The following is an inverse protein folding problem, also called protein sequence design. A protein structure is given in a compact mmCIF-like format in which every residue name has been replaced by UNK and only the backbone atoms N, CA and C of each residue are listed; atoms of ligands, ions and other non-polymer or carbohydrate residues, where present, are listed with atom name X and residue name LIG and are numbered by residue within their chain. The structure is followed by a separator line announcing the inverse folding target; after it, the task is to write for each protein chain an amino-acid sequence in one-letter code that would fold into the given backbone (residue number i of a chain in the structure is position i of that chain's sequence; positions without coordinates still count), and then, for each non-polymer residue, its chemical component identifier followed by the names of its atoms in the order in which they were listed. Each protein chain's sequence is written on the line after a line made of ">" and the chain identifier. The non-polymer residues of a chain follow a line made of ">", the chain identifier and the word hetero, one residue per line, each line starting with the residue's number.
data_IF_419194871476
#
_entry.id   IF_419194871476
#
_cell.length_a   1.000
_cell.length_b   1.000
_cell.length_c   1.000
_cell.angle_alpha   90.00
_cell.angle_beta   90.00
_cell.angle_gamma   90.00
#
_symmetry.space_group_name_H-M   'P 1'
#
loop_
_entity.id
_entity.type
_entity.pdbx_description
1 polymer ?
#
# COMPACT_ATOMS: atom_id res chain seq x y z
N UNK A 1 -18.32 -22.05 -7.50
CA UNK A 1 -17.93 -23.44 -6.34
C UNK A 1 -19.05 -24.01 -5.21
N UNK A 2 -18.90 -24.75 -5.05
CA UNK A 2 -19.75 -25.41 -4.18
C UNK A 2 -19.08 -25.27 -3.32
N UNK A 3 -19.88 -25.33 -1.65
CA UNK A 3 -19.21 -25.09 -0.46
C UNK A 3 -18.70 -26.55 -0.41
N UNK A 4 -17.67 -26.84 0.35
CA UNK A 4 -17.59 -28.29 0.89
C UNK A 4 -18.10 -29.03 1.95
N UNK A 5 -18.85 -29.93 1.79
CA UNK A 5 -19.92 -30.24 2.50
C UNK A 5 -18.70 -31.56 3.74
N UNK A 6 -18.01 -31.03 5.07
CA UNK A 6 -17.91 -31.70 5.97
C UNK A 6 -17.51 -30.75 7.00
N UNK A 7 -18.24 -30.84 8.36
CA UNK A 7 -17.95 -30.04 9.64
C UNK A 7 -16.24 -30.42 10.01
N UNK A 8 -15.53 -29.86 10.03
CA UNK A 8 -14.56 -29.59 10.26
C UNK A 8 -13.59 -28.16 10.96
N UNK A 9 -14.33 -27.14 10.79
CA UNK A 9 -13.57 -25.75 11.69
C UNK A 9 -13.35 -25.61 12.80
N UNK A 10 -13.75 -26.75 14.29
CA UNK A 10 -13.90 -26.33 15.83
C UNK A 10 -12.78 -26.98 16.58
N UNK A 11 -11.62 -27.47 15.40
CA UNK A 11 -11.04 -27.97 16.46
C UNK A 11 -9.63 -27.13 16.02
N UNK A 12 -9.44 -26.85 15.62
CA UNK A 12 -8.44 -25.41 15.16
C UNK A 12 -8.49 -24.37 15.27
N UNK A 13 -9.72 -23.82 15.44
CA UNK A 13 -10.48 -22.13 16.50
C UNK A 13 -10.13 -22.29 18.09
N UNK A 14 -9.99 -23.69 18.43
CA UNK A 14 -9.53 -23.80 20.13
C UNK A 14 -8.42 -23.61 20.82
N UNK A 15 -7.34 -24.11 19.56
CA UNK A 15 -6.24 -23.79 20.10
C UNK A 15 -5.45 -22.46 19.09
N UNK A 16 -6.38 -21.41 18.29
CA UNK A 16 -5.66 -19.99 17.55
C UNK A 16 -7.10 -19.03 19.07
N UNK A 17 -7.89 -19.43 19.57
CA UNK A 17 -8.38 -18.72 20.50
C UNK A 17 -7.57 -18.88 22.15
N UNK A 18 -6.72 -20.06 22.44
CA UNK A 18 -5.81 -20.26 23.54
C UNK A 18 -4.66 -19.33 23.20
N UNK A 19 -4.10 -19.25 22.20
CA UNK A 19 -2.77 -18.29 21.78
C UNK A 19 -2.71 -17.26 21.57
N UNK A 20 -4.20 -16.40 22.04
CA UNK A 20 -4.35 -15.36 21.79
C UNK A 20 -4.46 -14.39 23.20
N UNK A 21 -4.12 -15.34 24.06
CA UNK A 21 -5.00 -15.10 26.02
C UNK A 21 -3.53 -14.45 26.51
N UNK A 22 -2.64 -13.90 26.07
CA UNK A 22 -1.30 -13.44 26.63
C UNK A 22 -1.03 -11.31 26.27
N UNK A 23 -1.39 -10.84 26.39
CA UNK A 23 -1.15 -9.23 26.68
C UNK A 23 -0.78 -8.83 28.12
N UNK A 24 0.35 -9.16 28.13
CA UNK A 24 1.09 -8.45 29.62
C UNK A 24 1.46 -7.18 29.31
N UNK A 25 1.00 -6.23 30.35
CA UNK A 25 1.32 -4.40 30.44
C UNK A 25 3.06 -4.61 30.13
N UNK A 26 3.65 -5.06 30.76
CA UNK A 26 4.98 -5.50 30.72
C UNK A 26 5.64 -4.92 29.39
N UNK A 27 5.16 -4.65 28.27
CA UNK A 27 5.68 -4.92 27.52
C UNK A 27 5.83 -3.51 25.92
N UNK A 28 5.07 -2.55 26.90
CA UNK A 28 5.20 -1.00 26.56
C UNK A 28 6.81 -0.45 26.70
N UNK A 29 7.24 -1.07 28.22
CA UNK A 29 8.32 -0.83 28.42
C UNK A 29 9.85 -1.57 27.90
N UNK A 30 9.59 -3.28 27.46
CA UNK A 30 10.43 -3.75 26.45
C UNK A 30 10.67 -3.15 25.05
N UNK A 31 9.53 -2.66 24.46
CA UNK A 31 10.16 -2.23 23.27
C UNK A 31 10.94 -1.00 22.83
N UNK A 32 10.62 -0.13 23.82
CA UNK A 32 11.99 1.16 24.32
C UNK A 32 13.19 0.47 24.46
N UNK A 33 13.57 1.07 22.59
CA UNK A 33 15.29 0.87 22.54
C UNK A 33 16.16 1.60 23.98
N UNK A 34 16.98 0.84 24.41
CA UNK A 34 17.93 1.36 25.51
C UNK A 34 19.21 1.12 24.76
N UNK A 35 20.33 1.85 25.30
CA UNK A 35 21.60 1.62 25.08
C UNK A 35 22.14 0.46 25.67
N UNK A 36 22.82 -0.30 24.75
CA UNK A 36 23.28 -1.55 25.57
C UNK A 36 24.09 -1.51 26.62
N UNK A 37 24.75 -0.85 26.86
CA UNK A 37 25.95 -0.51 28.30
C UNK A 37 25.05 -0.24 29.06
N UNK A 38 24.46 1.11 28.78
CA UNK A 38 24.11 1.81 30.12
C UNK A 38 22.62 1.58 30.35
N UNK A 39 21.73 0.88 29.76
CA UNK A 39 20.29 0.34 30.22
C UNK A 39 19.10 2.11 29.87
N UNK A 40 20.09 2.91 29.08
CA UNK A 40 19.37 4.17 29.47
C UNK A 40 18.48 4.34 28.27
N UNK A 41 17.30 5.15 28.21
CA UNK A 41 16.34 4.91 26.98
C UNK A 41 16.60 6.10 26.23
N UNK A 42 16.60 5.62 24.74
CA UNK A 42 17.39 6.31 23.55
C UNK A 42 16.08 6.91 22.73
N UNK A 43 16.73 8.24 22.60
CA UNK A 43 15.57 9.19 21.85
C UNK A 43 16.25 9.53 20.53
N UNK A 44 15.49 9.85 19.58
CA UNK A 44 14.92 10.30 18.38
C UNK A 44 15.58 11.88 18.36
N UNK A 45 16.11 12.14 17.41
CA UNK A 45 16.79 13.77 16.87
C UNK A 45 15.79 14.87 17.46
N UNK A 46 14.29 14.21 17.75
CA UNK A 46 13.47 14.94 17.91
C UNK A 46 12.95 14.94 19.45
N UNK A 47 13.92 14.24 20.37
CA UNK A 47 13.77 14.04 21.81
C UNK A 47 12.38 13.01 21.77
N UNK A 48 12.27 12.40 20.93
CA UNK A 48 10.97 10.99 21.45
C UNK A 48 12.15 9.60 21.53
N UNK A 49 10.90 8.87 22.72
CA UNK A 49 11.55 7.73 22.84
C UNK A 49 11.74 7.06 21.38
N UNK A 50 12.91 5.89 21.43
CA UNK A 50 13.40 5.44 20.04
C UNK A 50 12.35 3.96 20.69
N UNK A 51 11.87 2.93 19.36
CA UNK A 51 11.15 1.88 19.72
C UNK A 51 11.59 1.41 18.46
N UNK A 52 11.35 -0.31 19.09
CA UNK A 52 12.05 -1.34 17.72
C UNK A 52 11.29 -1.14 16.72
N UNK A 53 9.42 -1.01 16.97
CA UNK A 53 8.85 -0.72 15.71
C UNK A 53 8.00 0.79 16.41
N UNK A 54 8.03 1.35 15.34
CA UNK A 54 7.55 3.20 15.14
C UNK A 54 6.05 2.73 15.52
N UNK A 55 5.33 3.52 16.23
CA UNK A 55 4.05 4.01 16.30
C UNK A 55 4.03 4.82 15.10
N UNK A 56 3.13 5.27 14.21
CA UNK A 56 2.83 6.83 13.37
C UNK A 56 1.44 6.83 14.12
N UNK A 57 1.81 8.53 14.43
CA UNK A 57 0.48 9.36 13.95
C UNK A 57 -0.98 9.31 14.72
N UNK A 58 -0.90 9.31 15.80
CA UNK A 58 -2.13 9.21 16.37
C UNK A 58 -2.69 11.03 16.35
N UNK A 59 -3.79 11.71 14.89
CA UNK A 59 -3.88 12.10 14.74
C UNK A 59 -5.93 12.15 14.62
N UNK A 60 -6.75 11.04 14.87
CA UNK A 60 -7.74 11.03 15.04
C UNK A 60 -8.44 10.21 16.41
N UNK A 61 -7.76 9.76 17.60
CA UNK A 61 -8.43 9.14 18.24
C UNK A 61 -7.94 9.54 19.86
N UNK A 62 -7.91 11.14 20.16
CA UNK A 62 -8.18 11.67 21.25
C UNK A 62 -9.70 11.90 21.63
N UNK A 63 -10.36 10.50 21.42
CA UNK A 63 -11.62 11.04 22.15
C UNK A 63 -12.26 9.41 23.11
N UNK A 64 -11.66 8.44 23.16
CA UNK A 64 -11.59 7.38 24.02
C UNK A 64 -10.58 7.32 24.94
N UNK A 65 -10.64 7.14 26.39
CA UNK A 65 -9.86 7.45 27.43
C UNK A 65 -9.57 6.32 28.39
N UNK A 66 -8.47 6.47 28.69
CA UNK A 66 -7.80 4.93 29.33
C UNK A 66 -9.09 3.67 30.01
N UNK A 67 -9.70 2.77 28.98
CA UNK A 67 -10.61 2.31 30.17
C UNK A 67 -9.95 1.07 30.53
N UNK A 68 -9.25 0.45 31.43
CA UNK A 68 -8.93 -0.81 31.91
C UNK A 68 -9.76 -1.83 31.85
N UNK A 69 -10.04 -2.18 31.09
CA UNK A 69 -11.19 -3.38 31.08
C UNK A 69 -10.29 -4.97 31.17
N UNK A 70 -10.14 -5.12 32.24
CA UNK A 70 -10.45 -6.84 32.17
C UNK A 70 -11.36 -7.79 31.87
N UNK A 71 -10.91 -8.91 30.30
CA UNK A 71 -11.77 -9.12 30.01
C UNK A 71 -12.09 -10.95 30.72
N UNK A 72 -13.14 -11.23 30.46
CA UNK A 72 -13.67 -12.41 31.26
C UNK A 72 -12.54 -13.55 30.47
N UNK A 73 -11.94 -14.33 31.58
CA UNK A 73 -11.25 -15.58 30.90
C UNK A 73 -12.12 -16.60 29.85
N UNK A 74 -11.45 -16.51 28.87
CA UNK A 74 -11.22 -17.20 27.55
C UNK A 74 -12.61 -18.61 27.45
N UNK A 75 -12.09 -19.19 28.25
CA UNK A 75 -13.04 -20.74 28.60
C UNK A 75 -14.88 -20.09 28.65
N UNK A 76 -15.32 -19.07 28.51
CA UNK A 76 -16.44 -18.53 28.64
C UNK A 76 -16.76 -18.37 27.04
N UNK A 77 -16.24 -18.13 25.97
CA UNK A 77 -16.56 -17.94 24.72
C UNK A 77 -17.11 -19.08 24.01
N UNK A 78 -16.54 -20.18 23.85
CA UNK A 78 -17.09 -21.28 23.23
C UNK A 78 -18.64 -21.45 23.22
N UNK A 79 -19.38 -21.13 25.02
CA UNK A 79 -20.72 -21.52 25.06
C UNK A 79 -21.38 -20.47 24.46
N UNK A 80 -20.74 -18.66 24.12
CA UNK A 80 -21.34 -17.77 23.11
C UNK A 80 -21.24 -18.27 21.95
N UNK A 81 -21.00 -18.89 21.41
CA UNK A 81 -20.81 -18.82 19.82
C UNK A 81 -22.14 -20.38 19.64
N UNK A 82 -22.23 -21.33 20.73
CA UNK A 82 -23.10 -22.39 20.83
C UNK A 82 -24.34 -22.00 20.89
N UNK A 83 -24.38 -21.01 21.99
CA UNK A 83 -26.03 -20.45 22.11
C UNK A 83 -26.50 -19.06 20.99
N UNK A 84 -25.47 -18.60 20.24
CA UNK A 84 -25.67 -18.12 18.81
C UNK A 84 -25.85 -16.42 19.18
N UNK A 85 -24.58 -16.18 20.10
CA UNK A 85 -23.94 -14.84 20.13
C UNK A 85 -22.80 -14.45 19.37
N UNK A 86 -23.23 -14.81 17.74
CA UNK A 86 -21.82 -14.68 17.06
C UNK A 86 -21.52 -12.99 17.32
N UNK A 87 -22.13 -12.45 16.81
CA UNK A 87 -22.18 -10.94 16.65
C UNK A 87 -21.11 -10.30 17.78
N UNK A 88 -22.37 -10.58 19.33
CA UNK A 88 -21.12 -10.39 20.67
C UNK A 88 -19.97 -10.80 20.45
N UNK A 89 -19.51 -12.19 20.18
CA UNK A 89 -18.23 -12.39 20.34
C UNK A 89 -17.27 -11.39 18.85
N UNK A 90 -18.30 -10.89 17.78
CA UNK A 90 -17.57 -10.84 17.00
C UNK A 90 -16.67 -8.91 17.46
N UNK A 91 -17.52 -8.35 18.07
CA UNK A 91 -17.67 -7.39 18.76
C UNK A 91 -16.70 -7.28 19.72
N UNK A 92 -16.28 -8.21 20.44
CA UNK A 92 -15.20 -8.76 21.65
C UNK A 92 -13.67 -8.83 20.62
N UNK A 93 -13.77 -9.40 19.80
CA UNK A 93 -12.68 -9.60 18.88
C UNK A 93 -12.26 -8.37 17.91
N UNK A 94 -13.42 -7.51 17.92
CA UNK A 94 -13.18 -6.24 16.90
C UNK A 94 -12.33 -5.64 18.28
N UNK A 95 -12.72 -5.58 19.34
CA UNK A 95 -11.98 -4.75 21.15
C UNK A 95 -10.62 -4.98 20.81
N UNK A 96 -10.41 -6.44 20.49
CA UNK A 96 -9.23 -7.38 20.33
C UNK A 96 -8.69 -6.77 19.60
N UNK A 97 -8.74 -6.75 18.03
CA UNK A 97 -8.03 -6.25 17.07
C UNK A 97 -7.34 -5.15 16.92
N UNK A 98 -8.23 -3.69 17.90
CA UNK A 98 -8.11 -2.67 17.91
C UNK A 98 -6.37 -2.67 18.96
N UNK A 99 -6.55 -3.06 19.99
CA UNK A 99 -5.85 -3.74 21.44
C UNK A 99 -4.56 -4.07 20.48
N UNK A 100 -4.04 -4.46 19.62
CA UNK A 100 -3.11 -5.63 18.63
C UNK A 100 -2.58 -4.22 17.78
N UNK A 101 -3.87 -3.89 17.53
CA UNK A 101 -2.96 -2.02 17.04
C UNK A 101 -2.19 -0.99 17.11
N UNK A 102 -2.93 -0.68 18.74
CA UNK A 102 -2.29 -0.22 19.63
C UNK A 102 -0.74 -0.99 20.26
N UNK A 103 -0.94 -2.12 20.43
CA UNK A 103 0.35 -2.91 20.61
C UNK A 103 1.29 -3.03 19.61
N UNK A 104 0.82 -2.65 18.32
CA UNK A 104 1.64 -3.30 17.23
C UNK A 104 1.64 -4.30 17.15
N UNK A 105 0.88 -5.20 17.22
CA UNK A 105 1.17 -6.88 16.48
C UNK A 105 0.06 -7.06 15.26
N UNK A 106 0.45 -6.38 14.40
CA UNK A 106 0.10 -6.07 13.24
C UNK A 106 -0.33 -7.66 12.98
N UNK A 107 0.71 -8.68 12.74
CA UNK A 107 0.31 -10.06 12.25
C UNK A 107 -0.86 -9.92 12.59
N UNK A 108 -1.30 -10.20 14.04
CA UNK A 108 -2.26 -10.89 14.69
C UNK A 108 -3.91 -10.12 14.36
N UNK A 109 -3.67 -9.45 13.66
CA UNK A 109 -4.83 -8.48 13.16
C UNK A 109 -5.64 -8.79 12.02
N UNK A 110 -4.72 -9.65 11.48
CA UNK A 110 -5.44 -10.44 9.55
C UNK A 110 -6.63 -11.47 10.31
N UNK A 111 -5.65 -12.40 10.79
CA UNK A 111 -6.47 -13.67 11.41
C UNK A 111 -7.83 -13.75 12.03
N UNK A 112 -8.18 -12.00 13.23
CA UNK A 112 -8.80 -11.65 14.38
C UNK A 112 -10.00 -11.34 13.10
N UNK A 113 -9.89 -10.60 11.81
CA UNK A 113 -10.49 -9.66 10.98
C UNK A 113 -11.20 -10.87 10.36
N UNK A 114 -10.52 -11.47 9.95
CA UNK A 114 -11.07 -13.27 9.34
C UNK A 114 -11.93 -13.85 9.66
N UNK A 115 -11.98 -13.80 11.32
CA UNK A 115 -12.22 -14.31 12.19
C UNK A 115 -13.99 -13.83 12.35
N UNK A 116 -13.81 -12.59 12.95
CA UNK A 116 -14.61 -11.74 12.75
C UNK A 116 -15.52 -11.93 11.76
N UNK A 117 -15.37 -11.83 10.38
CA UNK A 117 -16.02 -11.47 9.58
C UNK A 117 -16.90 -13.06 8.85
N UNK A 118 -16.52 -14.12 9.46
CA UNK A 118 -16.85 -15.17 9.33
C UNK A 118 -17.60 -15.30 10.81
N UNK A 119 -18.27 -15.01 12.09
CA UNK A 119 -18.92 -14.66 13.19
C UNK A 119 -19.81 -13.80 12.37
N UNK A 120 -19.73 -12.73 11.95
CA UNK A 120 -20.25 -11.54 11.65
C UNK A 120 -20.13 -11.33 10.34
N UNK A 121 -20.52 -11.68 8.81
CA UNK A 121 -20.27 -11.47 7.50
C UNK A 121 -20.84 -10.07 7.18
N UNK A 122 -21.91 -9.36 7.92
CA UNK A 122 -22.68 -7.87 7.72
C UNK A 122 -21.56 -7.02 8.12
N UNK A 123 -20.78 -6.84 9.14
CA UNK A 123 -19.99 -6.34 10.10
C UNK A 123 -18.99 -5.17 9.04
N UNK A 124 -19.61 -4.75 8.68
CA UNK A 124 -18.87 -3.62 7.29
C UNK A 124 -17.39 -2.66 8.10
N UNK A 125 -17.61 -2.79 9.07
CA UNK A 125 -16.19 -1.51 9.84
C UNK A 125 -14.82 -2.65 10.06
N UNK A 126 -15.09 -3.73 9.66
CA UNK A 126 -14.61 -5.21 10.08
C UNK A 126 -13.17 -5.03 8.45
N UNK A 127 -14.50 -4.98 7.34
CA UNK A 127 -13.80 -5.12 6.05
C UNK A 127 -12.88 -3.44 5.82
N UNK A 128 -13.87 -2.58 6.17
CA UNK A 128 -12.86 -1.15 5.62
C UNK A 128 -11.27 -1.14 6.60
N UNK A 129 -11.78 -1.65 7.96
CA UNK A 129 -10.30 -0.98 8.45
C UNK A 129 -9.62 -2.04 8.68
N UNK A 130 -10.00 -3.25 8.72
CA UNK A 130 -9.19 -4.84 8.40
C UNK A 130 -8.28 -4.68 7.25
N UNK A 131 -8.89 -3.84 5.70
CA UNK A 131 -8.32 -3.92 4.62
C UNK A 131 -7.34 -2.50 4.65
N UNK A 132 -7.80 -1.36 5.22
CA UNK A 132 -6.60 -0.57 5.47
C UNK A 132 -5.95 -0.68 6.41
N UNK A 133 -5.58 -1.57 7.36
CA UNK A 133 -4.45 -2.06 7.97
C UNK A 133 -3.47 -3.16 7.28
N UNK A 134 -4.04 -3.50 6.41
CA UNK A 134 -3.11 -4.36 4.87
C UNK A 134 -2.67 -3.53 4.44
N UNK A 135 -3.02 -2.57 3.88
CA UNK A 135 -2.84 -1.73 2.94
C UNK A 135 -1.96 -0.87 3.01
N UNK A 136 -2.22 0.09 4.22
CA UNK A 136 -1.91 1.21 4.76
C UNK A 136 -1.07 0.82 6.04
N UNK A 137 -1.18 0.37 6.89
CA UNK A 137 -0.56 0.27 8.31
C UNK A 137 0.58 -1.17 8.70
N UNK A 138 0.42 -1.78 7.62
CA UNK A 138 1.85 -2.99 8.14
C UNK A 138 3.06 -2.74 7.30
N UNK A 139 2.96 -1.95 6.80
CA UNK A 139 4.22 -1.09 6.18
C UNK A 139 4.66 -1.65 4.76
N UNK A 140 4.09 -2.66 4.53
CA UNK A 140 4.41 -4.13 3.80
C UNK A 140 3.63 -4.72 2.80
N UNK A 141 4.19 -4.08 1.67
CA UNK A 141 3.55 -3.72 0.77
C UNK A 141 2.74 -5.07 -0.10
N UNK A 142 3.34 -6.21 0.09
CA UNK A 142 2.71 -7.95 0.33
C UNK A 142 1.69 -7.84 0.34
N UNK A 143 0.95 -6.92 1.95
CA UNK A 143 0.05 -7.08 1.91
C UNK A 143 -1.58 -6.63 1.44
N UNK A 144 -0.85 -5.36 0.68
CA UNK A 144 -1.84 -4.71 -0.30
C UNK A 144 -3.11 -5.09 -1.19
N UNK A 145 -2.95 -6.48 -2.09
CA UNK A 145 -3.87 -7.27 -2.65
C UNK A 145 -4.47 -8.27 -1.88
N UNK A 146 -4.30 -8.51 -0.14
CA UNK A 146 -4.75 -9.12 1.04
C UNK A 146 -5.84 -8.24 1.03
N UNK A 147 -5.90 -6.82 1.19
CA UNK A 147 -7.01 -5.83 1.53
C UNK A 147 -7.90 -5.73 0.89
N UNK A 148 -7.97 -5.67 -0.69
CA UNK A 148 -8.46 -5.47 -1.88
C UNK A 148 -9.42 -6.64 -2.13
N UNK A 149 -8.44 -7.76 -1.78
CA UNK A 149 -9.56 -9.16 -1.75
C UNK A 149 -10.50 -9.24 -0.87
N UNK A 150 -9.87 -8.60 0.53
CA UNK A 150 -10.80 -8.72 2.10
C UNK A 150 -11.95 -7.56 1.92
N UNK A 151 -11.61 -6.69 1.05
CA UNK A 151 -12.97 -5.59 0.47
C UNK A 151 -13.84 -6.12 -0.51
N UNK A 152 -13.12 -7.22 -1.42
CA UNK A 152 -14.08 -8.24 -2.44
C UNK A 152 -15.04 -9.23 -1.71
N UNK A 153 -14.46 -9.71 -0.38
CA UNK A 153 -15.30 -10.57 0.45
C UNK A 153 -16.21 -9.70 0.97
N UNK A 154 -16.15 -8.62 1.46
CA UNK A 154 -16.81 -7.59 2.22
C UNK A 154 -18.19 -7.27 1.21
N UNK A 155 -17.41 -7.09 -0.23
CA UNK A 155 -18.38 -6.61 -0.95
C UNK A 155 -19.60 -7.34 -1.78
N UNK A 156 -18.87 -9.55 -1.44
CA UNK A 156 -20.07 -10.09 -1.83
C UNK A 156 -20.53 -10.78 -0.82
N UNK A 157 -20.15 -10.07 0.61
CA UNK A 157 -20.93 -10.80 1.62
C UNK A 157 -22.06 -9.16 2.00
N UNK A 158 -21.74 -7.93 1.33
CA UNK A 158 -22.61 -6.91 1.57
C UNK A 158 -23.05 -6.05 0.56
N UNK A 159 -23.89 -6.34 -0.60
CA UNK A 159 -23.84 -6.18 -2.44
C UNK A 159 -24.76 -4.97 -2.11
N UNK A 160 -25.13 -4.40 -1.54
CA UNK A 160 -25.85 -3.18 -1.33
C UNK A 160 -25.35 -2.43 -0.85
N UNK A 161 -23.68 -2.45 -0.21
CA UNK A 161 -23.14 -1.59 0.45
C UNK A 161 -22.56 -0.83 -0.25
N UNK A 162 -22.48 0.61 -0.82
CA UNK A 162 -22.11 1.54 -1.67
C UNK A 162 -20.45 1.71 -1.39
N UNK A 163 -20.27 1.49 0.44
CA UNK A 163 -19.46 2.20 0.87
C UNK A 163 -18.06 1.21 0.72
N UNK A 164 -18.08 0.03 0.71
CA UNK A 164 -17.46 -1.32 0.36
C UNK A 164 -16.67 -1.25 -0.76
N UNK A 165 -17.65 -0.96 -1.75
CA UNK A 165 -16.83 -0.57 -2.98
C UNK A 165 -15.95 1.05 -3.39
N UNK A 166 -16.62 1.90 -2.73
CA UNK A 166 -15.58 2.70 -2.18
C UNK A 166 -14.24 2.62 -1.89
N UNK A 167 -14.61 2.00 -0.88
CA UNK A 167 -12.89 1.69 -0.22
C UNK A 167 -12.16 1.03 -0.95
N UNK A 168 -12.63 -0.03 -1.46
CA UNK A 168 -11.69 -1.04 -2.50
C UNK A 168 -11.49 -0.15 -3.76
N UNK A 169 -12.25 0.61 -4.48
CA UNK A 169 -11.61 1.84 -5.30
C UNK A 169 -10.68 2.78 -5.21
N UNK A 170 -10.82 3.27 -3.92
CA UNK A 170 -9.73 4.24 -3.29
C UNK A 170 -8.42 3.27 -2.50
N UNK A 171 -8.64 2.05 -2.31
CA UNK A 171 -6.67 1.13 -1.87
C UNK A 171 -6.52 0.78 -3.28
N UNK A 172 -7.54 0.49 -4.22
CA UNK A 172 -6.80 0.07 -5.78
C UNK A 172 -6.35 1.22 -6.44
N UNK A 173 -6.80 2.52 -6.16
CA UNK A 173 -5.97 3.85 -6.78
C UNK A 173 -4.57 4.11 -5.80
N UNK A 174 -4.99 4.43 -4.30
CA UNK A 174 -3.81 4.53 -3.61
C UNK A 174 -2.65 4.29 -3.59
N UNK A 175 -3.22 2.44 -3.44
CA UNK A 175 -1.69 1.83 -3.22
C UNK A 175 -1.52 0.18 -4.05
N UNK A 176 -2.61 -0.21 -4.71
CA UNK A 176 -2.26 -1.18 -5.73
C UNK A 176 -1.97 -0.54 -7.44
N UNK A 177 -1.97 1.14 -7.78
CA UNK A 177 -1.95 1.60 -9.00
C UNK A 177 -2.50 1.36 -9.75
N UNK A 178 -4.18 0.84 -9.73
CA UNK A 178 -4.67 0.05 -10.47
C UNK A 178 -5.83 1.01 -10.95
N UNK A 179 -5.62 2.02 -11.78
CA UNK A 179 -6.53 3.27 -12.03
C UNK A 179 -7.62 2.53 -12.76
N UNK A 180 -7.73 1.61 -13.93
CA UNK A 180 -8.61 1.04 -14.77
C UNK A 180 -9.65 0.14 -13.42
N UNK A 181 -9.27 -0.59 -12.65
CA UNK A 181 -10.36 -1.17 -11.66
C UNK A 181 -10.63 -0.07 -10.53
N UNK A 182 -10.02 0.79 -10.07
CA UNK A 182 -10.42 1.97 -9.47
C UNK A 182 -11.44 2.38 -10.11
N UNK A 183 -10.86 3.27 -11.11
CA UNK A 183 -12.25 3.76 -12.07
C UNK A 183 -13.77 3.34 -12.39
N UNK A 184 -13.44 1.97 -12.29
CA UNK A 184 -14.75 0.55 -12.66
C UNK A 184 -15.17 0.91 -10.91
N UNK A 185 -14.70 0.47 -10.02
CA UNK A 185 -15.17 0.87 -8.29
C UNK A 185 -15.89 1.54 -8.29
N UNK A 186 -15.49 2.99 -8.59
CA UNK A 186 -15.93 4.17 -8.01
C UNK A 186 -17.31 4.58 -9.08
N UNK A 187 -17.02 3.91 -10.42
CA UNK A 187 -18.40 4.14 -10.84
C UNK A 187 -19.49 3.10 -10.72
N UNK A 188 -19.07 2.20 -10.10
CA UNK A 188 -20.37 1.51 -8.94
C UNK A 188 -20.61 1.99 -7.67
N UNK A 189 -20.14 2.14 -7.01
CA UNK A 189 -20.56 3.03 -6.04
C UNK A 189 -20.77 4.30 -5.98
N UNK A 190 -20.63 5.05 -7.20
CA UNK A 190 -21.66 6.62 -7.78
C UNK A 190 -22.98 5.91 -8.13
N UNK A 191 -22.81 4.77 -8.95
CA UNK A 191 -24.40 4.27 -9.43
C UNK A 191 -25.05 3.76 -7.82
N UNK A 192 -24.79 3.74 -6.82
CA UNK A 192 -25.24 3.37 -5.63
C UNK A 192 -25.69 4.52 -5.12
N UNK A 193 -25.48 5.95 -5.46
CA UNK A 193 -25.30 6.71 -4.47
C UNK A 193 -24.61 7.58 -3.54
N UNK A 194 -23.44 6.85 -3.45
CA UNK A 194 -22.47 7.16 -2.55
C UNK A 194 -22.07 8.62 -1.83
N UNK A 195 -22.03 8.96 -0.80
CA UNK A 195 -21.92 9.81 -0.04
C UNK A 195 -20.77 10.20 0.86
N UNK A 196 -19.84 11.86 0.94
CA UNK A 196 -20.72 12.49 0.67
C UNK A 196 -20.43 13.13 -0.87
N UNK A 197 -20.70 14.26 -1.68
CA UNK A 197 -20.41 14.30 -3.28
C UNK A 197 -18.80 14.32 -3.13
N UNK A 198 -17.92 14.64 -2.51
CA UNK A 198 -16.09 14.77 -2.70
C UNK A 198 -16.04 12.69 -2.66
N UNK A 199 -16.57 11.89 -2.21
CA UNK A 199 -16.30 10.82 -2.36
C UNK A 199 -16.97 10.18 -3.79
N UNK A 200 -17.47 10.41 -4.98
CA UNK A 200 -18.01 10.84 -5.50
C UNK A 200 -16.95 11.05 -7.04
N UNK A 201 -16.83 12.31 -6.98
CA UNK A 201 -15.18 13.04 -7.17
C UNK A 201 -14.34 12.43 -7.72
N UNK A 202 -14.04 11.00 -6.57
CA UNK A 202 -12.45 10.34 -6.84
C UNK A 202 -13.18 9.32 -8.23
N UNK A 203 -14.13 9.02 -8.86
CA UNK A 203 -14.20 8.63 -10.40
C UNK A 203 -13.72 9.47 -11.23
N UNK A 204 -13.70 10.55 -11.54
CA UNK A 204 -13.24 11.21 -12.22
C UNK A 204 -11.57 11.88 -12.31
N UNK A 205 -10.76 11.61 -10.60
CA UNK A 205 -9.29 11.39 -10.68
C UNK A 205 -9.37 10.05 -10.68
N UNK A 206 -9.94 9.11 -10.83
CA UNK A 206 -9.19 7.49 -11.39
C UNK A 206 -9.34 7.67 -12.58
N UNK A 207 -10.47 8.35 -13.50
CA UNK A 207 -10.29 8.05 -14.85
C UNK A 207 -9.03 8.81 -15.30
N UNK A 208 -8.70 10.27 -14.98
CA UNK A 208 -7.81 11.08 -15.27
C UNK A 208 -6.33 10.66 -14.86
N UNK A 209 -6.06 9.11 -14.13
CA UNK A 209 -5.19 9.13 -13.59
C UNK A 209 -4.95 7.52 -14.52
N UNK A 210 -6.14 6.86 -14.83
CA UNK A 210 -6.14 5.87 -15.26
C UNK A 210 -5.86 6.29 -17.24
N UNK A 211 -5.60 7.74 -17.06
CA UNK A 211 -5.68 8.57 -18.93
C UNK A 211 -6.31 8.68 -19.62
N UNK A 212 -7.88 8.23 -19.63
CA UNK A 212 -9.29 8.43 -19.45
C UNK A 212 -9.65 9.48 -19.43
N UNK A 213 -8.99 10.44 -20.25
CA UNK A 213 -9.59 12.16 -20.17
C UNK A 213 -10.76 12.57 -20.43
N UNK A 214 -11.30 12.22 -21.79
CA UNK A 214 -12.74 12.75 -22.18
C UNK A 214 -13.79 12.31 -21.06
N UNK A 215 -13.66 10.81 -20.29
CA UNK A 215 -14.40 10.05 -19.71
C UNK A 215 -14.15 11.39 -18.17
N UNK A 216 -13.12 11.06 -17.66
CA UNK A 216 -12.78 11.89 -16.54
C UNK A 216 -13.36 14.03 -16.97
N UNK A 217 -13.46 14.34 -17.81
CA UNK A 217 -14.06 15.35 -18.24
C UNK A 217 -15.79 15.52 -18.04
N UNK A 218 -16.20 14.21 -18.83
CA UNK A 218 -17.72 13.90 -18.61
C UNK A 218 -18.27 13.68 -17.36
N UNK A 219 -17.29 12.88 -16.53
CA UNK A 219 -17.87 12.68 -15.43
C UNK A 219 -17.91 14.11 -14.28
N UNK A 220 -16.76 15.04 -14.55
CA UNK A 220 -16.99 16.52 -14.13
C UNK A 220 -18.16 16.91 -14.26
N UNK A 221 -18.74 16.82 -15.49
CA UNK A 221 -19.59 17.99 -16.64
C UNK A 221 -20.68 17.40 -15.67
N UNK A 222 -20.89 16.23 -15.33
CA UNK A 222 -22.25 15.40 -14.66
C UNK A 222 -22.80 16.00 -13.36
N UNK A 223 -21.24 15.63 -12.20
CA UNK A 223 -21.19 16.21 -11.43
C UNK A 223 -21.54 17.58 -11.20
N UNK A 224 -21.06 18.53 -12.33
CA UNK A 224 -21.69 19.88 -12.03
C UNK A 224 -23.04 20.34 -12.05
N UNK A 225 -23.61 19.58 -13.02
CA UNK A 225 -25.02 19.61 -13.20
C UNK A 225 -26.30 18.54 -12.10
N UNK A 226 -25.76 18.21 -11.82
CA UNK A 226 -25.89 17.08 -10.12
C UNK A 226 -26.22 18.34 -9.15
N UNK A 227 -24.80 18.75 -8.88
CA UNK A 227 -24.64 19.39 -7.64
C UNK A 227 -24.97 21.24 -7.41
N UNK A 228 -25.39 21.31 -8.90
CA UNK A 228 -26.21 22.40 -9.51
C UNK A 228 -27.75 22.64 -8.84
N UNK A 229 -28.25 21.38 -9.45
CA UNK A 229 -29.85 21.07 -9.27
C UNK A 229 -29.78 20.95 -7.80
N UNK A 230 -29.09 20.16 -6.89
CA UNK A 230 -29.02 20.13 -5.59
C UNK A 230 -28.68 21.42 -4.79
N UNK A 231 -28.62 22.54 -5.64
CA UNK A 231 -28.25 23.60 -5.04
C UNK A 231 -26.70 23.48 -4.22
N UNK A 232 -25.96 22.39 -4.57
CA UNK A 232 -24.65 22.19 -3.80
C UNK A 232 -23.17 23.21 -4.24
N UNK A 233 -23.82 24.56 -4.72
CA UNK A 233 -22.81 25.34 -5.34
C UNK A 233 -21.07 25.43 -4.98
N UNK A 234 -21.03 24.83 -3.50
CA UNK A 234 -19.21 24.72 -3.44
C UNK A 234 -18.93 23.26 -3.97
N UNK A 235 -19.93 22.48 -3.93
CA UNK A 235 -19.07 20.96 -4.97
C UNK A 235 -19.74 21.46 -6.47
N UNK A 236 -20.09 21.83 -6.97
CA UNK A 236 -20.01 22.65 -8.37
C UNK A 236 -18.83 23.31 -8.52
N UNK A 237 -18.70 24.02 -8.03
CA UNK A 237 -17.50 24.93 -8.05
C UNK A 237 -16.33 24.09 -8.30
N UNK A 238 -15.68 23.03 -7.12
CA UNK A 238 -14.77 22.23 -7.33
C UNK A 238 -14.63 21.28 -8.21
N UNK A 239 -15.84 20.94 -8.87
CA UNK A 239 -16.12 20.21 -10.12
C UNK A 239 -15.96 20.66 -11.41
N UNK A 240 -16.40 22.27 -11.01
CA UNK A 240 -15.95 23.10 -12.36
C UNK A 240 -14.45 23.36 -12.43
N UNK A 241 -13.81 23.29 -11.73
CA UNK A 241 -12.28 24.02 -11.12
C UNK A 241 -11.24 22.78 -11.91
N UNK A 242 -11.97 21.39 -11.70
CA UNK A 242 -11.30 20.37 -11.65
C UNK A 242 -11.53 19.82 -13.17
N UNK A 243 -12.38 20.00 -13.90
CA UNK A 243 -12.87 19.75 -15.02
C UNK A 243 -11.86 21.31 -15.78
N UNK A 244 -12.08 22.18 -15.55
CA UNK A 244 -11.11 23.17 -16.70
C UNK A 244 -9.75 22.93 -16.66
N UNK A 245 -9.07 22.55 -15.33
CA UNK A 245 -8.24 21.96 -15.09
C UNK A 245 -7.64 20.99 -15.63
N UNK A 246 -8.35 19.86 -16.41
CA UNK A 246 -8.57 18.77 -16.82
C UNK A 246 -8.14 19.53 -18.43
N UNK A 247 -9.19 19.67 -18.55
CA UNK A 247 -9.09 20.38 -20.40
C UNK A 247 -7.95 21.16 -20.76
N UNK A 248 -7.61 22.17 -19.50
CA UNK A 248 -6.17 22.98 -19.44
C UNK A 248 -4.39 22.21 -19.90
N UNK A 249 -4.77 21.27 -19.20
CA UNK A 249 -3.87 19.91 -19.33
C UNK A 249 -4.14 19.16 -20.81
N UNK A 250 -5.02 19.12 -20.81
CA UNK A 250 -5.18 18.17 -22.07
C UNK A 250 -4.27 18.63 -23.64
N UNK A 251 -5.17 20.16 -23.43
CA UNK A 251 -4.23 20.63 -24.58
C UNK A 251 -2.82 21.34 -24.08
N UNK A 252 -2.43 21.31 -23.18
CA UNK A 252 -1.05 21.56 -22.73
C UNK A 252 -0.21 20.34 -23.21
N UNK A 253 -0.57 19.28 -22.93
CA UNK A 253 0.21 17.99 -22.89
C UNK A 253 0.00 17.75 -24.59
N UNK A 254 -1.14 17.61 -24.94
CA UNK A 254 -0.99 17.60 -25.89
C UNK A 254 -0.05 18.36 -26.73
N UNK A 255 0.23 19.94 -26.60
CA UNK A 255 1.22 20.51 -27.41
C UNK A 255 2.68 20.03 -26.90
N UNK A 256 2.77 19.74 -26.25
CA UNK A 256 3.89 19.39 -25.31
C UNK A 256 4.34 18.15 -26.10
N UNK A 257 3.59 17.09 -26.72
CA UNK A 257 3.77 15.43 -26.93
C UNK A 257 4.33 16.09 -28.61
N UNK A 258 3.79 16.84 -29.18
CA UNK A 258 4.22 17.30 -30.62
C UNK A 258 5.44 17.17 -30.88
N UNK A 259 6.70 17.44 -29.16
CA UNK A 259 8.12 17.82 -29.44
C UNK A 259 8.35 17.18 -28.20
N UNK A 260 8.55 15.76 -28.09
CA UNK A 260 9.17 14.77 -26.61
C UNK A 260 10.01 14.83 -26.32
N UNK A 261 10.41 14.91 -25.45
CA UNK A 261 12.18 14.99 -24.79
C UNK A 261 12.32 13.59 -25.29
N UNK A 262 13.57 13.58 -25.72
CA UNK A 262 14.58 12.23 -25.74
C UNK A 262 15.05 12.17 -24.46
N UNK A 263 14.70 11.17 -23.78
CA UNK A 263 15.00 11.00 -22.14
C UNK A 263 16.47 10.41 -22.10
N UNK A 264 17.26 11.21 -21.05
CA UNK A 264 18.53 10.58 -20.83
C UNK A 264 18.34 10.14 -19.38
N UNK A 265 18.46 8.71 -19.14
CA UNK A 265 18.71 8.23 -18.55
C UNK A 265 19.33 7.04 -17.97
N UNK A 266 20.29 7.28 -16.83
CA UNK A 266 21.16 6.65 -16.42
C UNK A 266 21.44 5.55 -15.11
N UNK A 267 21.52 4.37 -14.95
CA UNK A 267 22.01 3.75 -13.24
C UNK A 267 23.20 3.04 -13.10
N UNK A 268 23.77 3.54 -12.10
CA UNK A 268 24.65 2.20 -11.26
C UNK A 268 24.33 1.97 -10.29
N UNK A 269 24.84 0.46 -9.86
CA UNK A 269 24.27 0.09 -8.53
C UNK A 269 26.08 -1.07 -8.24
N UNK A 270 25.90 -1.16 -6.61
CA UNK A 270 26.40 -1.46 -6.01
C UNK A 270 25.93 -1.90 -4.96
N UNK A 271 27.18 -3.19 -4.16
CA UNK A 271 26.51 -3.62 -2.68
C UNK A 271 27.50 -3.28 -1.43
N UNK A 272 27.17 -1.87 -1.18
CA UNK A 272 28.33 -1.57 -0.09
C UNK A 272 28.19 -2.20 0.98
N UNK A 273 27.23 -3.16 1.50
CA UNK A 273 27.12 -4.09 3.09
C UNK A 273 26.36 -5.22 2.88
N UNK A 274 26.33 -5.95 3.18
CA UNK A 274 25.22 -7.32 3.27
C UNK A 274 23.78 -6.81 3.67
N UNK A 275 23.38 -7.42 2.28
CA UNK A 275 21.92 -6.64 2.14
C UNK A 275 21.48 -5.57 1.99
N UNK A 276 22.25 -4.83 1.22
CA UNK A 276 22.23 -3.11 0.61
C UNK A 276 22.62 -2.88 -0.22
N UNK A 277 21.58 -2.93 -1.35
CA UNK A 277 21.80 -2.15 -2.73
C UNK A 277 21.51 -0.36 -2.57
N UNK A 278 22.98 0.18 -3.04
CA UNK A 278 23.14 1.30 -3.92
C UNK A 278 22.86 1.31 -5.30
N UNK A 279 22.08 2.17 -5.45
CA UNK A 279 21.53 2.33 -6.32
C UNK A 279 21.35 3.85 -6.71
N UNK A 280 21.81 4.49 -8.18
CA UNK A 280 22.01 6.00 -8.33
C UNK A 280 22.49 6.08 -9.67
N UNK A 281 22.10 7.38 -10.26
CA UNK A 281 22.14 7.90 -11.73
C UNK A 281 21.41 8.91 -12.50
N UNK A 282 21.42 9.03 -13.25
CA UNK A 282 20.93 10.67 -13.75
C UNK A 282 20.08 10.74 -14.66
N UNK A 283 19.50 11.90 -14.76
CA UNK A 283 18.08 12.17 -15.88
C UNK A 283 17.85 13.42 -15.82
N UNK A 284 17.59 13.84 -17.39
CA UNK A 284 17.56 14.52 -17.94
C UNK A 284 15.76 15.45 -17.67
N UNK A 285 14.59 14.82 -16.75
CA UNK A 285 13.78 14.51 -16.87
C UNK A 285 13.66 15.82 -15.63
N UNK A 286 12.16 16.29 -15.21
CA UNK A 286 12.05 17.22 -14.47
C UNK A 286 12.12 17.22 -13.20
N UNK A 287 12.59 17.97 -12.21
CA UNK A 287 13.08 18.30 -11.01
C UNK A 287 11.78 17.72 -10.35
N UNK A 288 12.09 16.43 -9.18
CA UNK A 288 11.01 15.85 -8.22
C UNK A 288 10.37 14.70 -9.28
N UNK A 289 10.67 14.18 -9.80
CA UNK A 289 10.37 12.97 -10.84
C UNK A 289 10.81 11.58 -10.06
N UNK A 290 10.24 10.95 -9.60
CA UNK A 290 9.72 10.01 -9.18
C UNK A 290 9.88 8.48 -9.49
N UNK A 291 11.79 8.13 -9.59
CA UNK A 291 12.33 7.12 -9.73
C UNK A 291 11.48 5.42 -9.19
N UNK A 292 10.37 4.81 -9.38
CA UNK A 292 10.14 4.05 -8.53
C UNK A 292 11.21 2.65 -9.01
N UNK A 293 11.83 2.07 -7.58
CA UNK A 293 12.48 1.16 -7.37
C UNK A 293 12.27 -0.20 -6.74
N UNK A 294 12.03 -1.14 -7.42
CA UNK A 294 11.37 -2.38 -6.12
C UNK A 294 12.74 -3.26 -6.99
N UNK A 295 12.90 -4.23 -5.39
CA UNK A 295 13.53 -5.45 -5.54
C UNK A 295 12.66 -6.45 -4.91
N UNK A 296 12.36 -7.63 -5.57
CA UNK A 296 11.84 -8.40 -5.78
C UNK A 296 12.26 -10.03 -6.41
N UNK A 297 11.99 -11.06 -5.86
CA UNK A 297 12.26 -12.45 -6.51
C UNK A 297 11.91 -12.27 -8.04
N UNK A 298 12.59 -12.90 -8.97
CA UNK A 298 12.88 -13.10 -9.97
C UNK A 298 11.56 -13.33 -10.68
N UNK A 299 10.87 -14.77 -9.96
CA UNK A 299 9.56 -14.99 -10.33
C UNK A 299 8.69 -14.95 -9.52
N UNK A 300 8.88 -13.56 -8.81
CA UNK A 300 7.67 -13.15 -7.59
C UNK A 300 6.36 -13.39 -8.18
N UNK A 301 5.40 -12.89 -9.42
CA UNK A 301 4.43 -13.06 -9.83
C UNK A 301 4.13 -14.50 -10.55
N UNK A 302 4.72 -15.44 -10.62
CA UNK A 302 4.38 -16.80 -10.42
C UNK A 302 4.37 -17.43 -9.30
N UNK A 303 5.40 -16.96 -7.74
CA UNK A 303 5.73 -17.45 -6.66
C UNK A 303 4.09 -17.08 -5.87
N UNK A 304 3.77 -15.92 -6.46
CA UNK A 304 2.11 -15.33 -5.96
C UNK A 304 1.19 -16.61 -6.34
N UNK A 305 1.23 -16.61 -7.97
CA UNK A 305 -0.17 -17.51 -8.19
C UNK A 305 0.03 -19.09 -7.68
N UNK A 306 1.64 -19.49 -7.53
CA UNK A 306 1.31 -20.59 -7.00
C UNK A 306 1.24 -21.13 -5.78
N UNK A 307 1.54 -19.97 -5.08
CA UNK A 307 1.19 -19.77 -3.36
C UNK A 307 0.02 -18.59 -3.07
N UNK A 308 -0.96 -18.44 -3.01
CA UNK A 308 -1.93 -17.58 -2.92
C UNK A 308 -2.13 -17.28 -1.68
N UNK A 309 -1.38 -18.54 -0.54
CA UNK A 309 -1.61 -17.62 0.96
C UNK A 309 -1.01 -16.92 1.18
N UNK A 310 -1.04 -15.65 1.64
CA UNK A 310 -0.92 -14.33 1.88
C UNK A 310 0.28 -14.62 3.30
N UNK A 311 0.13 -15.22 4.33
CA UNK A 311 1.48 -15.96 5.40
C UNK A 311 2.36 -16.37 5.10
N UNK A 312 1.79 -17.30 3.55
CA UNK A 312 3.11 -18.04 3.59
C UNK A 312 3.88 -16.59 2.24
N UNK A 313 3.35 -16.10 1.12
CA UNK A 313 3.80 -14.89 0.88
C UNK A 313 4.82 -14.45 1.63
N UNK A 314 4.48 -13.73 2.94
CA UNK A 314 4.92 -12.57 3.20
C UNK A 314 6.19 -13.13 4.27
N UNK A 315 5.91 -14.70 4.32
CA UNK A 315 7.28 -15.21 4.91
C UNK A 315 8.07 -15.42 4.36
N UNK A 316 8.15 -15.79 3.15
CA UNK A 316 8.93 -16.36 1.93
C UNK A 316 9.53 -15.29 0.46
N UNK A 317 8.38 -14.36 0.82
CA UNK A 317 8.80 -13.77 -0.83
C UNK A 317 9.35 -12.54 -0.42
N UNK A 318 10.50 -11.75 -1.29
CA UNK A 318 10.80 -9.93 -0.96
C UNK A 318 10.25 -9.37 -1.73
N UNK A 319 9.46 -8.10 -1.38
CA UNK A 319 9.64 -7.02 -1.93
C UNK A 319 9.93 -6.06 -1.05
N UNK A 320 11.02 -5.48 -1.78
CA UNK A 320 11.23 -3.93 -1.55
C UNK A 320 10.47 -2.65 -2.97
N UNK A 321 9.96 -1.89 -2.32
CA UNK A 321 9.48 -1.01 -3.45
C UNK A 321 9.03 0.70 -2.53
N UNK A 322 10.30 1.51 -2.82
CA UNK A 322 10.25 2.76 -2.64
C UNK A 322 10.51 3.66 -3.86
N UNK A 323 10.01 4.76 -3.66
CA UNK A 323 10.35 5.96 -4.89
C UNK A 323 11.41 6.79 -4.78
N UNK A 324 12.60 6.81 -5.43
CA UNK A 324 13.88 7.62 -5.35
C UNK A 324 13.53 9.01 -6.23
N UNK A 325 13.99 10.29 -5.56
CA UNK A 325 13.47 11.24 -6.61
C UNK A 325 14.52 12.24 -7.23
N UNK A 326 14.04 12.65 -8.13
CA UNK A 326 15.32 13.26 -8.88
C UNK A 326 15.55 14.73 -8.28
N UNK A 327 16.49 14.91 -8.08
CA UNK A 327 17.27 16.27 -7.69
C UNK A 327 18.65 16.67 -8.13
N UNK A 328 18.76 18.04 -8.52
CA UNK A 328 19.84 18.07 -9.70
C UNK A 328 20.35 17.62 -10.46
N UNK A 329 19.37 17.02 -11.30
CA UNK A 329 19.60 15.95 -12.55
C UNK A 329 20.14 14.48 -12.03
N UNK A 330 20.16 14.41 -10.75
CA UNK A 330 20.53 13.18 -9.74
C UNK A 330 19.74 12.63 -9.10
N UNK A 331 19.49 11.15 -8.73
CA UNK A 331 19.03 10.45 -8.31
C UNK A 331 19.60 9.55 -7.55
N UNK A 332 19.20 8.91 -6.41
CA UNK A 332 20.19 8.07 -5.45
C UNK A 332 18.74 7.83 -4.31
N UNK A 333 19.71 6.53 -3.45
CA UNK A 333 19.16 6.24 -2.17
C UNK A 333 19.18 7.92 -1.31
N UNK A 334 18.00 8.84 -1.13
CA UNK A 334 18.19 10.09 -0.43
C UNK A 334 19.47 11.47 -0.88
N UNK A 335 18.94 12.38 -1.25
CA UNK A 335 19.99 13.44 -0.49
C UNK A 335 19.45 14.34 0.23
N UNK A 336 20.10 15.15 0.84
CA UNK A 336 19.73 16.33 1.44
C UNK A 336 21.00 17.22 1.18
N UNK A 337 20.50 18.41 0.61
CA UNK A 337 21.30 19.67 0.37
C UNK A 337 22.72 19.52 -0.58
N UNK A 338 22.35 18.76 -1.66
CA UNK A 338 23.50 17.76 -2.54
C UNK A 338 24.27 16.73 -1.48
N UNK A 339 23.84 16.26 -0.72
CA UNK A 339 24.67 14.95 -0.46
C UNK A 339 23.79 13.65 0.08
N UNK A 340 24.44 12.68 -0.80
CA UNK A 340 23.80 11.32 -0.22
C UNK A 340 23.75 11.22 1.43
N UNK A 341 22.32 10.81 1.45
CA UNK A 341 22.64 10.41 3.41
C UNK A 341 22.77 9.29 3.63
N UNK A 342 21.66 8.48 3.00
CA UNK A 342 21.82 7.00 3.16
C UNK A 342 21.54 6.04 2.04
N UNK A 343 21.65 4.67 2.24
CA UNK A 343 21.16 3.83 1.49
C UNK A 343 19.68 3.34 1.83
N UNK A 344 18.85 3.57 1.03
CA UNK A 344 17.27 3.53 1.40
C UNK A 344 17.16 2.32 0.53
N UNK A 345 17.86 1.11 0.08
CA UNK A 345 17.34 0.04 -0.20
C UNK A 345 18.12 -0.58 0.72
N UNK A 346 17.62 -0.82 2.29
CA UNK A 346 19.02 -1.62 3.46
C UNK A 346 17.64 -3.01 3.72
N UNK A 347 17.66 -3.72 2.49
CA UNK A 347 16.71 -5.21 3.05
C UNK A 347 17.32 -5.65 4.14
N UNK A 348 18.20 -5.53 5.09
CA UNK A 348 18.85 -5.88 6.48
C UNK A 348 18.20 -5.10 7.50
N UNK A 349 17.69 -4.18 7.56
CA UNK A 349 17.05 -3.25 8.22
C UNK A 349 15.45 -4.06 8.83
N UNK A 350 14.94 -4.72 7.88
CA UNK A 350 13.33 -5.54 8.64
C UNK A 350 13.76 -6.92 7.66
N UNK A 351 14.58 -8.20 8.22
CA UNK A 351 14.20 -9.49 7.81
C UNK A 351 13.53 -9.88 7.70
N UNK A 352 12.75 -9.80 7.92
CA UNK A 352 11.14 -10.41 8.02
C UNK A 352 10.61 -10.02 7.03
N UNK A 353 10.49 -8.71 6.22
CA UNK A 353 9.77 -8.57 5.40
C UNK A 353 10.82 -8.33 3.98
N UNK A 354 12.07 -8.75 3.98
CA UNK A 354 13.26 -9.02 3.21
C UNK A 354 13.68 -10.87 3.57
N UNK A 355 13.18 -11.39 3.18
CA UNK A 355 13.88 -13.04 3.92
C UNK A 355 15.10 -13.49 3.15
N UNK A 356 14.94 -13.04 1.91
CA UNK A 356 15.84 -13.22 0.32
C UNK A 356 16.18 -14.61 0.30
N UNK A 357 15.43 -15.33 -0.06
CA UNK A 357 14.73 -17.07 -0.03
C UNK A 357 15.17 -17.55 -1.46
N UNK A 358 15.01 -16.68 -2.29
CA UNK A 358 15.24 -17.07 -3.75
C UNK A 358 16.44 -16.78 -4.21
N UNK A 359 17.01 -17.47 -5.17
CA UNK A 359 18.43 -17.31 -5.52
C UNK A 359 18.63 -16.13 -6.51
N UNK A 360 17.97 -15.93 -7.17
CA UNK A 360 17.92 -14.10 -7.57
C UNK A 360 16.88 -13.65 -7.69
N UNK A 361 17.31 -12.01 -7.51
CA UNK A 361 15.96 -11.02 -7.08
C UNK A 361 16.42 -10.24 -8.43
N UNK A 362 15.37 -9.37 -9.01
CA UNK A 362 15.42 -8.41 -10.31
C UNK A 362 15.08 -7.19 -9.46
N UNK A 363 16.10 -5.95 -9.48
CA UNK A 363 16.11 -4.99 -9.56
C UNK A 363 15.11 -4.46 -10.69
N UNK A 364 13.78 -3.75 -10.59
CA UNK A 364 13.08 -2.96 -11.41
C UNK A 364 13.03 -1.00 -10.98
N UNK A 365 13.38 -0.74 -12.14
CA UNK A 365 13.56 1.02 -12.12
C UNK A 365 12.02 1.30 -13.03
N UNK A 366 11.71 2.10 -12.81
CA UNK A 366 10.19 2.50 -13.35
C UNK A 366 10.31 3.67 -13.28
N UNK A 367 9.51 4.54 -14.22
CA UNK A 367 9.31 6.25 -14.61
C UNK A 367 8.04 6.24 -15.00
N UNK A 368 6.50 5.61 -14.32
CA UNK A 368 5.44 5.68 -14.77
C UNK A 368 5.47 6.83 -15.40
N UNK A 369 4.84 7.51 -16.07
CA UNK A 369 4.31 9.14 -16.17
C UNK A 369 2.89 9.56 -14.82
N UNK A 370 1.92 8.21 -15.22
CA UNK A 370 0.66 8.41 -14.23
C UNK A 370 0.73 8.49 -12.67
N UNK A 371 1.82 7.78 -12.25
CA UNK A 371 2.21 8.20 -10.93
C UNK A 371 3.33 9.56 -10.32
N UNK A 372 3.60 10.00 -11.75
CA UNK A 372 4.41 11.60 -11.51
C UNK A 372 3.61 12.68 -10.49
N UNK A 373 4.46 13.52 -9.91
CA UNK A 373 4.00 15.08 -9.68
C UNK A 373 3.06 15.53 -10.98
N UNK A 374 2.44 16.32 -10.96
CA UNK A 374 1.67 16.90 -12.07
C UNK A 374 3.04 17.50 -12.83
N UNK A 375 4.01 18.79 -11.85
CA UNK A 375 4.80 19.42 -12.87
C UNK A 375 5.64 18.54 -13.79
N UNK A 376 5.96 17.19 -13.36
CA UNK A 376 6.15 16.24 -14.34
C UNK A 376 5.47 15.68 -15.38
N UNK A 377 4.34 15.28 -14.85
CA UNK A 377 2.98 14.96 -15.69
C UNK A 377 3.19 15.73 -17.04
N UNK A 378 3.25 17.23 -16.77
CA UNK A 378 3.37 18.23 -17.68
C UNK A 378 3.69 17.95 -18.84
N UNK A 379 5.11 17.39 -18.14
CA UNK A 379 5.72 17.13 -19.54
C UNK A 379 5.74 15.45 -20.12
N UNK A 380 5.29 14.63 -19.12
CA UNK A 380 5.58 13.73 -19.66
C UNK A 380 4.33 13.36 -20.51
N UNK A 381 3.25 13.86 -19.76
CA UNK A 381 1.82 13.49 -20.35
C UNK A 381 1.06 12.41 -19.20
N UNK A 382 0.27 11.94 -19.69
CA UNK A 382 -0.56 10.79 -18.95
C UNK A 382 0.01 9.28 -19.85
N UNK A 383 0.09 9.30 -21.05
CA UNK A 383 0.53 8.12 -21.41
C UNK A 383 1.99 7.92 -21.65
N UNK A 384 2.67 9.18 -21.14
CA UNK A 384 3.92 8.67 -21.41
C UNK A 384 4.32 9.51 -22.70
N UNK A 385 3.41 10.31 -23.52
CA UNK A 385 3.45 10.82 -25.12
C UNK A 385 4.46 11.77 -25.07
N UNK A 386 5.10 12.90 -24.14
CA UNK A 386 6.04 13.59 -24.18
C UNK A 386 7.21 13.07 -23.59
N UNK A 387 7.57 12.38 -23.85
CA UNK A 387 8.81 11.55 -23.86
C UNK A 387 9.58 10.38 -24.91
N UNK A 388 10.45 10.42 -25.30
CA UNK A 388 11.15 9.36 -26.02
C UNK A 388 12.28 8.88 -25.90
N UNK A 389 13.03 8.16 -26.29
CA UNK A 389 14.05 7.68 -25.98
C UNK A 389 14.67 6.04 -26.36
N UNK A 390 15.47 5.48 -26.29
CA UNK A 390 16.29 4.10 -26.35
C UNK A 390 15.60 3.26 -25.10
N UNK A 391 15.69 4.06 -23.78
CA UNK A 391 14.66 2.96 -22.21
C UNK A 391 13.03 3.81 -22.74
N UNK A 392 12.27 3.89 -22.70
CA UNK A 392 10.97 4.20 -23.47
C UNK A 392 10.61 3.33 -23.43
N UNK A 393 9.65 2.08 -23.35
CA UNK A 393 9.00 0.75 -23.74
C UNK A 393 7.32 1.45 -23.33
N UNK A 394 6.46 1.22 -24.28
CA UNK A 394 5.43 0.52 -24.06
C UNK A 394 5.18 -0.34 -23.44
N UNK A 395 4.28 -0.30 -22.08
CA UNK A 395 3.98 -1.53 -20.64
C UNK A 395 2.12 -0.91 -20.88
N UNK A 396 1.50 -1.74 -20.98
CA UNK A 396 -0.44 -1.65 -20.92
C UNK A 396 -0.32 -0.51 -21.49
N UNK A 397 -0.17 0.01 -23.01
CA UNK A 397 -0.41 1.33 -23.44
C UNK A 397 0.26 2.16 -23.01
N UNK A 398 0.92 2.21 -21.87
CA UNK A 398 1.57 3.76 -21.26
C UNK A 398 3.52 3.59 -21.82
N UNK A 399 3.62 4.54 -22.40
CA UNK A 399 5.19 4.65 -22.47
C UNK A 399 5.74 5.26 -21.25
N UNK A 400 6.49 4.56 -21.10
CA UNK A 400 7.66 4.79 -19.81
C UNK A 400 8.78 4.24 -19.49
N UNK A 401 9.91 4.66 -18.71
CA UNK A 401 11.05 3.85 -18.76
C UNK A 401 10.48 2.87 -17.69
N UNK A 402 11.51 1.62 -18.21
CA UNK A 402 11.17 0.11 -17.67
C UNK A 402 12.92 -0.64 -17.73
N UNK A 403 13.63 -0.32 -16.39
CA UNK A 403 14.96 -1.38 -16.68
C UNK A 403 14.65 -2.57 -15.53
N UNK A 404 15.09 -3.59 -16.02
CA UNK A 404 15.07 -4.69 -15.20
C UNK A 404 16.51 -4.97 -15.37
N UNK A 405 17.03 -5.49 -13.86
CA UNK A 405 18.35 -6.12 -14.34
C UNK A 405 18.18 -7.31 -13.00
N UNK A 406 19.30 -8.81 -12.98
CA UNK A 406 19.25 -9.39 -12.26
C UNK A 406 20.36 -8.91 -10.70
N UNK A 407 20.13 -9.50 -9.57
CA UNK A 407 20.97 -10.01 -8.71
C UNK A 407 20.76 -10.93 -7.98
N UNK A 408 22.15 -11.44 -7.88
CA UNK A 408 21.91 -13.14 -7.36
C UNK A 408 22.15 -12.96 -5.64
N UNK A 409 21.49 -13.68 -4.91
CA UNK A 409 21.43 -13.79 -3.67
C UNK A 409 23.10 -13.67 -2.77
N UNK A 410 23.94 -14.42 -3.06
CA UNK A 410 25.64 -14.64 -3.04
C UNK A 410 26.03 -13.27 -2.85
N UNK A 411 25.83 -12.08 -3.72
CA UNK A 411 25.91 -10.76 -4.35
C UNK A 411 25.62 -9.83 -3.39
N UNK A 412 23.86 -10.25 -2.77
CA UNK A 412 23.56 -9.95 -1.89
C UNK A 412 24.04 -9.90 -0.18
N UNK A 413 24.42 -10.85 -0.33
CA UNK A 413 24.64 -11.31 1.00
C UNK A 413 26.37 -10.99 1.35
N UNK A 414 27.26 -10.58 0.27
CA UNK A 414 28.17 -10.55 0.00
C UNK A 414 29.19 -11.85 0.81
N UNK A 415 28.53 -13.36 0.38
CA UNK A 415 29.57 -14.30 0.06
C UNK A 415 30.50 -14.11 -1.25
N UNK A 416 31.38 -14.11 -1.09
CA UNK A 416 32.61 -14.55 -1.62
C UNK A 416 32.01 -15.84 -2.31
N UNK A 417 32.08 -16.33 -3.59
CA UNK A 417 32.31 -17.82 -4.08
C UNK A 417 32.96 -18.04 -3.26
N UNK A 418 33.31 -19.02 -2.55
CA UNK A 418 34.52 -20.04 -2.63
C UNK A 418 34.82 -20.47 -3.82
N UNK A 419 35.99 -19.37 -4.18
CA UNK A 419 36.75 -20.01 -5.72
C UNK A 419 36.30 -18.94 -6.90
N UNK A 420 36.57 -17.75 -6.53
CA UNK A 420 37.14 -16.94 -7.80
C UNK A 420 37.39 -15.61 -6.88
N UNK A 421 39.27 -15.69 -6.70
CA UNK A 421 39.80 -15.10 -6.13
C UNK A 421 41.24 -14.99 -7.97
N UNK A 422 40.90 -13.56 -8.52
CA UNK A 422 41.43 -13.16 -9.73
C UNK A 422 40.59 -12.82 -10.46
#
# INVERSE_FOLDING_TARGET
>A
MQPPKKTWPWLLIIPLLLSISLVDSSMYHQNIQRDAKTGEQLYDSNGRPKYHFRPMNTMILHQHGDAKWSLPSFNNLIPAVLFGFKSALADILWVKADGYFHSGYYERIMPVCHLITWLDPKFLEVYIIGAWHMAYNFLDRRYIPAGVEFLEKGIHNNPEEAELRFEQAHTLFDKQIDFDRAAQRHREANAMGIQPPGKRHELAHALEAAGRIDEAIAAWEKFIEEEQAAGNWQMAHVSQHNRDLTIWRQVARAEQAKNPIPVEFTYNWQIPKKRVLRIEGTSNLPELTKINVQVRDKNYDQLIKEHPQILWQVANLTLFWDNMTLKDGRWSTWFKSGKLITDRVDLGSEPAKYPLRSEEYEVILTINPRVQPIPVQDVTGWHGEGITGPLVKTIDGVRMIREVFTIRRDQLLKETPAGQAQ
#
